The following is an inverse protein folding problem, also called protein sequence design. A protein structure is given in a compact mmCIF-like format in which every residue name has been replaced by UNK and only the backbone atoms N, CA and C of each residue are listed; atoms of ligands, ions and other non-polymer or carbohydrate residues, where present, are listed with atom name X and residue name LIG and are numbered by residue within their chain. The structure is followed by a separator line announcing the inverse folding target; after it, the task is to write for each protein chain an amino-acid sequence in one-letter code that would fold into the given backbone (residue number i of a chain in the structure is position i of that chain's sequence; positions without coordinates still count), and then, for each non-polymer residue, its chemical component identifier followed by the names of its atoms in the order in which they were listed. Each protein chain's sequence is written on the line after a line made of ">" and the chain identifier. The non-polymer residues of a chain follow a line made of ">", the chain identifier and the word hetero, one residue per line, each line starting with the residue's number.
data_IF_618841361069
#
_entry.id   IF_618841361069
#
_cell.length_a   1.000
_cell.length_b   1.000
_cell.length_c   1.000
_cell.angle_alpha   90.00
_cell.angle_beta   90.00
_cell.angle_gamma   90.00
#
_symmetry.space_group_name_H-M   'P 1'
#
loop_
_entity.id
_entity.type
_entity.pdbx_description
1 polymer ?
#
# COMPACT_ATOMS: atom_id res chain seq x y z
N UNK A 1 5.61 -85.08 19.45
CA UNK A 1 4.86 -85.41 18.69
C UNK A 1 3.76 -84.11 18.57
N UNK A 2 2.89 -83.95 17.37
CA UNK A 2 1.79 -83.95 16.77
C UNK A 2 1.35 -82.18 16.73
N UNK A 3 0.73 -81.09 16.17
CA UNK A 3 0.41 -81.83 15.08
C UNK A 3 0.39 -80.30 14.19
N UNK A 4 -0.34 -80.62 13.02
CA UNK A 4 -0.26 -79.70 11.92
C UNK A 4 -2.00 -78.84 11.74
N UNK A 5 -1.89 -77.54 11.45
CA UNK A 5 -2.78 -77.10 10.23
C UNK A 5 -4.26 -77.25 10.11
N UNK A 6 -4.76 -75.91 9.92
CA UNK A 6 -6.03 -75.79 9.81
C UNK A 6 -7.36 -74.40 10.67
N UNK A 7 -7.59 -73.04 9.79
CA UNK A 7 -7.61 -72.92 8.84
C UNK A 7 -8.90 -72.34 9.22
N UNK A 8 -9.32 -70.89 8.51
CA UNK A 8 -10.54 -69.80 8.59
C UNK A 8 -10.41 -69.10 9.33
N UNK A 9 -11.72 -68.29 9.58
CA UNK A 9 -11.94 -67.12 8.80
C UNK A 9 -11.95 -65.81 8.86
N UNK A 10 -12.55 -64.68 6.94
CA UNK A 10 -13.02 -63.56 7.15
C UNK A 10 -12.52 -62.28 7.98
N UNK A 11 -11.90 -61.57 6.93
CA UNK A 11 -12.94 -60.36 6.70
C UNK A 11 -11.82 -59.31 6.90
N UNK A 12 -11.64 -58.83 5.72
CA UNK A 12 -11.30 -57.75 5.26
C UNK A 12 -12.01 -56.38 4.92
N UNK A 13 -12.10 -56.05 6.31
CA UNK A 13 -12.93 -54.70 6.48
C UNK A 13 -12.13 -53.77 5.69
N UNK A 14 -12.34 -53.42 4.10
CA UNK A 14 -11.74 -52.09 3.77
C UNK A 14 -11.76 -50.42 4.53
N UNK A 15 -10.76 -49.97 5.35
CA UNK A 15 -10.62 -49.17 6.04
C UNK A 15 -10.13 -47.58 4.84
N UNK A 16 -11.44 -46.95 4.37
CA UNK A 16 -11.05 -45.73 3.44
C UNK A 16 -10.73 -44.98 4.58
N UNK A 17 -9.23 -44.72 4.16
CA UNK A 17 -8.63 -43.31 4.96
C UNK A 17 -9.03 -42.44 3.87
N UNK A 18 -10.15 -41.87 4.56
CA UNK A 18 -10.37 -40.53 3.59
C UNK A 18 -9.29 -39.03 4.21
N UNK A 19 -8.21 -38.74 3.27
CA UNK A 19 -7.67 -37.61 3.31
C UNK A 19 -8.09 -36.62 3.50
N UNK A 20 -8.22 -35.89 4.42
CA UNK A 20 -8.76 -34.12 4.50
C UNK A 20 -7.77 -33.21 4.07
N UNK A 21 -7.42 -33.19 2.56
CA UNK A 21 -6.85 -32.14 2.42
C UNK A 21 -7.52 -30.81 2.73
N UNK A 22 -6.85 -30.35 3.88
CA UNK A 22 -7.27 -28.67 4.17
C UNK A 22 -6.62 -27.83 3.01
N UNK A 23 -7.67 -27.75 2.13
CA UNK A 23 -7.04 -26.52 0.82
C UNK A 23 -6.85 -25.27 1.80
N UNK A 24 -5.64 -24.85 1.94
CA UNK A 24 -5.18 -23.11 2.19
C UNK A 24 -5.77 -22.83 1.02
N UNK A 25 -6.86 -21.91 1.14
CA UNK A 25 -7.56 -21.34 0.11
C UNK A 25 -6.71 -19.91 0.50
N UNK A 26 -5.66 -19.38 -0.29
CA UNK A 26 -4.82 -18.26 -0.49
C UNK A 26 -6.11 -16.81 -1.01
N UNK A 27 -6.68 -16.55 -0.24
CA UNK A 27 -7.37 -14.94 -0.50
C UNK A 27 -6.12 -14.37 -1.01
N UNK A 28 -5.99 -13.82 -2.50
CA UNK A 28 -5.18 -13.04 -3.41
C UNK A 28 -5.97 -12.17 -3.17
N UNK A 29 -5.78 -10.65 -2.13
CA UNK A 29 -6.21 -9.71 -2.13
C UNK A 29 -5.97 -8.95 -2.83
N UNK A 30 -7.30 -8.47 -4.01
CA UNK A 30 -6.70 -7.87 -5.12
C UNK A 30 -6.09 -6.53 -5.26
N UNK A 31 -4.84 -6.74 -5.37
CA UNK A 31 -3.78 -5.01 -5.11
C UNK A 31 -4.86 -4.20 -5.71
N UNK A 32 -4.83 -3.09 -4.75
CA UNK A 32 -6.17 -1.94 -5.79
C UNK A 32 -5.18 -1.23 -6.71
N UNK A 33 -5.61 -0.42 -7.16
CA UNK A 33 -4.99 0.15 -8.86
C UNK A 33 -4.01 1.27 -7.66
N UNK A 34 -4.07 1.69 -6.45
CA UNK A 34 -2.62 2.56 -6.33
C UNK A 34 -2.58 1.58 -5.19
N UNK A 35 -1.52 1.49 -4.94
CA UNK A 35 -0.84 0.97 -3.88
C UNK A 35 0.75 1.84 -2.96
N UNK A 36 1.11 1.52 -1.76
CA UNK A 36 2.12 2.81 -1.23
C UNK A 36 3.00 1.40 -1.28
N UNK A 37 4.04 1.43 -1.72
CA UNK A 37 5.29 0.52 -1.03
C UNK A 37 5.88 0.84 0.30
N UNK A 38 5.65 -0.57 1.25
CA UNK A 38 6.13 -0.31 2.74
C UNK A 38 7.80 0.88 2.42
N UNK A 39 7.85 2.12 2.97
CA UNK A 39 8.77 3.20 3.20
C UNK A 39 9.72 2.73 4.04
N UNK A 40 11.49 2.56 3.78
CA UNK A 40 12.10 2.67 4.54
C UNK A 40 12.16 2.97 6.04
N UNK A 41 12.33 2.71 7.18
CA UNK A 41 13.20 3.21 8.24
C UNK A 41 13.63 4.29 8.42
N UNK A 42 12.98 5.56 8.83
CA UNK A 42 13.60 6.79 8.68
C UNK A 42 14.13 6.90 10.45
N UNK A 43 15.47 7.24 10.18
CA UNK A 43 16.66 7.64 11.40
C UNK A 43 16.38 9.50 11.35
N UNK A 44 15.65 10.07 12.43
CA UNK A 44 15.29 11.22 12.68
C UNK A 44 16.17 11.81 14.27
N UNK A 45 16.91 13.12 13.96
CA UNK A 45 18.22 13.21 15.01
C UNK A 45 16.66 14.54 15.41
N UNK A 46 17.34 15.15 16.63
CA UNK A 46 16.76 16.11 17.45
C UNK A 46 17.03 16.94 16.74
N UNK A 47 16.29 18.23 16.67
CA UNK A 47 16.63 19.59 16.18
C UNK A 47 17.44 19.66 14.53
N UNK A 48 16.91 18.82 13.97
CA UNK A 48 17.04 18.27 12.20
C UNK A 48 16.00 18.02 11.56
N UNK A 49 16.58 18.08 10.29
CA UNK A 49 15.54 17.42 9.34
C UNK A 49 15.75 16.38 8.91
N UNK A 50 14.65 15.66 8.34
CA UNK A 50 14.63 14.18 7.90
C UNK A 50 13.65 13.69 6.78
N UNK A 51 14.01 13.32 5.75
CA UNK A 51 13.30 13.06 4.55
C UNK A 51 13.00 11.70 4.32
N UNK A 52 11.25 11.29 4.29
CA UNK A 52 10.94 10.38 3.98
C UNK A 52 10.63 10.06 2.36
N UNK A 53 10.78 9.10 1.73
CA UNK A 53 10.03 8.97 0.18
C UNK A 53 9.15 7.99 0.34
N UNK A 54 8.07 8.45 0.16
CA UNK A 54 6.69 7.40 -0.19
C UNK A 54 6.46 6.84 -1.97
N UNK A 55 6.84 5.47 -1.96
CA UNK A 55 6.84 5.08 -3.19
C UNK A 55 5.32 4.55 -3.65
N UNK A 56 4.72 5.54 -4.86
CA UNK A 56 3.82 5.41 -5.06
C UNK A 56 3.53 4.35 -5.70
N UNK A 57 2.82 3.06 -6.47
CA UNK A 57 2.96 2.41 -7.68
C UNK A 57 1.28 2.37 -8.04
N UNK A 58 0.98 2.95 -9.45
CA UNK A 58 -0.08 2.72 -10.06
C UNK A 58 -0.22 1.53 -11.23
N UNK A 59 -1.50 0.77 -11.03
CA UNK A 59 -1.93 0.15 -11.94
C UNK A 59 -1.70 0.47 -13.42
N UNK A 60 -0.71 -0.59 -14.47
CA UNK A 60 -0.58 0.32 -16.04
C UNK A 60 -2.23 0.24 -16.02
N UNK A 61 -2.74 1.24 -17.50
CA UNK A 61 -3.22 2.18 -17.63
C UNK A 61 -4.45 3.18 -16.61
N UNK A 62 -3.98 3.27 -15.58
CA UNK A 62 -4.51 4.14 -14.79
C UNK A 62 -3.39 5.26 -14.71
N UNK A 63 -4.57 6.42 -14.09
CA UNK A 63 -3.46 7.64 -13.80
C UNK A 63 -4.28 8.38 -12.41
N UNK A 64 -3.70 9.17 -11.73
CA UNK A 64 -4.37 9.94 -10.62
C UNK A 64 -4.29 11.14 -10.97
N UNK A 65 -4.94 12.10 -10.33
CA UNK A 65 -5.14 13.50 -10.57
C UNK A 65 -4.17 13.87 -9.65
N UNK A 66 -3.40 15.10 -10.29
CA UNK A 66 -2.07 15.84 -9.37
C UNK A 66 -2.53 16.08 -7.96
N UNK A 67 -1.50 16.62 -7.12
CA UNK A 67 -1.61 17.43 -6.09
C UNK A 67 -2.42 18.77 -6.32
N UNK A 68 -2.00 19.07 -7.85
CA UNK A 68 -2.64 20.61 -8.12
C UNK A 68 -3.43 20.16 -9.33
N UNK A 69 -4.49 19.82 -9.02
CA UNK A 69 -5.46 19.53 -10.40
C UNK A 69 -5.73 20.45 -11.21
N UNK A 70 -5.75 20.43 -12.39
CA UNK A 70 -6.31 21.62 -13.80
C UNK A 70 -7.90 22.60 -13.24
N UNK A 71 -8.61 21.98 -12.73
CA UNK A 71 -9.89 21.85 -12.71
C UNK A 71 -10.32 21.53 -11.18
N UNK A 72 -11.24 22.61 -10.64
CA UNK A 72 -11.65 21.91 -9.05
C UNK A 72 -12.44 21.23 -8.65
N UNK A 73 -12.95 20.76 -9.82
CA UNK A 73 -14.09 19.33 -9.35
C UNK A 73 -12.81 18.31 -9.66
N UNK A 74 -11.93 17.99 -9.65
CA UNK A 74 -10.85 17.08 -9.96
C UNK A 74 -10.38 16.68 -8.49
N UNK A 75 -10.63 15.23 -7.88
CA UNK A 75 -9.78 15.25 -6.55
C UNK A 75 -8.79 15.38 -6.34
N UNK A 76 -7.94 15.67 -5.57
CA UNK A 76 -6.81 15.80 -5.46
C UNK A 76 -6.06 14.57 -4.94
N UNK A 77 -4.69 14.49 -5.68
CA UNK A 77 -3.62 13.30 -5.10
C UNK A 77 -3.16 13.58 -3.47
N UNK A 78 -3.60 13.93 -2.50
CA UNK A 78 -3.07 14.36 -1.20
C UNK A 78 -2.85 13.33 -0.54
N UNK A 79 -1.46 13.26 -0.08
CA UNK A 79 -0.72 12.88 1.52
C UNK A 79 -1.03 13.69 2.60
N UNK A 80 -0.84 12.76 3.88
CA UNK A 80 -1.33 13.25 5.03
C UNK A 80 -0.44 12.90 6.13
N UNK A 81 -0.06 12.98 6.94
CA UNK A 81 0.49 12.31 7.87
C UNK A 81 -0.22 13.07 9.61
N UNK A 82 -0.12 11.75 10.72
CA UNK A 82 -0.48 12.12 11.70
C UNK A 82 0.02 11.52 13.03
N UNK A 83 0.19 11.29 13.96
CA UNK A 83 0.57 10.87 14.76
C UNK A 83 2.74 11.24 15.17
N UNK A 84 2.88 10.22 15.65
CA UNK A 84 4.72 10.04 15.73
C UNK A 84 5.40 11.55 16.64
N UNK A 85 6.58 11.97 16.68
CA UNK A 85 7.15 13.13 17.07
C UNK A 85 7.62 13.58 16.48
N UNK A 86 7.31 13.45 14.87
CA UNK A 86 7.80 14.34 13.53
C UNK A 86 6.72 15.45 13.73
N UNK A 87 7.40 16.43 12.72
CA UNK A 87 6.36 17.22 12.33
C UNK A 87 6.66 17.55 10.74
N UNK A 88 5.29 18.02 10.04
CA UNK A 88 6.15 17.97 8.50
C UNK A 88 6.26 19.59 7.84
N UNK A 89 7.50 19.20 7.48
CA UNK A 89 8.14 20.77 7.24
C UNK A 89 7.06 20.92 5.23
N UNK A 90 7.23 20.04 4.86
CA UNK A 90 6.44 19.97 3.51
C UNK A 90 6.40 19.19 2.62
N UNK A 91 5.54 19.10 1.60
CA UNK A 91 5.63 17.69 0.89
C UNK A 91 5.73 18.06 -0.76
N UNK A 92 6.98 17.23 -1.24
CA UNK A 92 6.97 17.48 -2.58
C UNK A 92 6.76 16.48 -3.36
N UNK A 93 5.62 16.49 -4.19
CA UNK A 93 5.05 15.87 -5.53
C UNK A 93 5.90 16.03 -6.61
N UNK A 94 6.39 14.87 -7.82
CA UNK A 94 7.01 14.79 -8.41
C UNK A 94 6.19 16.02 -10.04
N UNK A 95 6.86 16.57 -11.03
CA UNK A 95 6.18 16.93 -12.24
C UNK A 95 5.37 16.62 -12.44
N UNK A 96 3.94 16.91 -12.70
CA UNK A 96 2.80 16.26 -13.26
C UNK A 96 3.12 16.44 -15.11
N UNK A 97 1.92 15.87 -15.23
CA UNK A 97 1.89 15.77 -17.12
C UNK A 97 0.38 16.25 -17.23
N UNK A 98 0.66 16.74 -18.29
CA UNK A 98 -0.96 17.18 -18.66
C UNK A 98 -1.48 16.76 -19.88
N UNK A 99 -2.18 15.70 -19.50
CA UNK A 99 -2.63 14.52 -20.48
C UNK A 99 -4.47 14.96 -20.98
N UNK A 100 -4.64 14.28 -22.41
CA UNK A 100 -5.78 14.72 -22.95
C UNK A 100 -6.74 13.37 -22.97
N UNK A 101 -8.02 13.67 -22.50
CA UNK A 101 -8.72 12.55 -22.34
C UNK A 101 -10.47 12.57 -23.19
N UNK A 102 -10.85 11.74 -23.24
CA UNK A 102 -11.98 12.04 -24.12
C UNK A 102 -13.05 12.81 -22.94
N UNK A 103 -13.51 12.19 -21.47
CA UNK A 103 -14.62 12.97 -20.54
C UNK A 103 -13.71 14.36 -20.29
N UNK A 104 -12.74 14.79 -20.54
CA UNK A 104 -12.33 15.91 -20.18
C UNK A 104 -12.40 16.96 -21.75
N UNK A 105 -12.95 18.06 -21.67
CA UNK A 105 -12.92 19.51 -22.64
C UNK A 105 -11.27 20.36 -22.53
N UNK A 106 -10.48 20.12 -20.99
CA UNK A 106 -9.18 20.45 -20.97
C UNK A 106 -8.69 19.50 -20.52
N UNK A 107 -7.08 19.43 -21.10
CA UNK A 107 -6.20 18.77 -20.95
C UNK A 107 -6.18 18.68 -19.27
N UNK A 108 -5.83 17.33 -18.41
CA UNK A 108 -5.82 17.07 -16.89
C UNK A 108 -4.46 16.78 -16.30
N UNK A 109 -4.09 18.32 -15.15
CA UNK A 109 -2.82 17.27 -14.70
C UNK A 109 -2.72 15.96 -13.87
N UNK A 110 -2.29 15.32 -14.17
CA UNK A 110 -2.29 13.91 -13.34
C UNK A 110 -0.61 13.12 -13.40
N UNK A 111 -0.88 12.51 -12.70
CA UNK A 111 0.58 11.27 -12.71
C UNK A 111 0.53 9.90 -13.27
N UNK A 112 1.16 9.36 -13.73
CA UNK A 112 1.02 7.94 -14.47
C UNK A 112 2.57 7.41 -14.16
N UNK A 113 2.43 5.66 -14.10
CA UNK A 113 3.34 4.83 -13.63
C UNK A 113 3.41 5.19 -12.07
N UNK A 114 4.42 4.74 -11.80
CA UNK A 114 4.93 4.45 -10.48
C UNK A 114 5.94 5.83 -9.84
N UNK A 115 5.66 6.75 -8.97
CA UNK A 115 6.20 7.78 -8.62
C UNK A 115 6.67 7.72 -7.36
N UNK A 116 7.32 8.75 -6.68
CA UNK A 116 7.72 9.17 -5.58
C UNK A 116 7.11 10.52 -4.72
N UNK A 117 6.46 10.42 -3.43
CA UNK A 117 6.36 11.67 -2.81
C UNK A 117 7.36 11.74 -2.09
N UNK A 118 8.16 12.90 -1.57
CA UNK A 118 8.93 13.49 -0.96
C UNK A 118 8.48 13.83 1.00
N UNK A 119 8.36 13.46 1.69
CA UNK A 119 8.18 14.43 2.82
C UNK A 119 9.53 15.07 3.67
N UNK A 120 9.40 16.32 3.81
CA UNK A 120 10.46 17.00 4.45
C UNK A 120 9.74 16.98 5.87
N UNK A 121 10.23 16.41 7.03
CA UNK A 121 9.80 16.24 8.23
C UNK A 121 11.12 17.28 8.83
N UNK A 122 10.70 18.32 10.14
CA UNK A 122 11.42 18.75 11.06
C UNK A 122 11.18 17.86 11.91
N UNK A 123 12.41 17.70 12.90
CA UNK A 123 12.49 16.71 14.17
C UNK A 123 12.73 17.73 15.41
N UNK A 124 11.13 18.07 16.14
CA UNK A 124 11.79 18.79 17.30
C UNK A 124 12.94 18.78 18.26
N UNK A 125 13.58 19.54 18.90
CA UNK A 125 14.77 19.06 19.54
C UNK A 125 14.21 18.61 21.37
N UNK A 126 13.26 18.73 21.08
CA UNK A 126 12.13 18.12 22.61
C UNK A 126 11.94 16.86 22.39
N UNK A 127 11.52 16.57 20.86
CA UNK A 127 11.09 14.96 20.53
C UNK A 127 11.35 13.93 21.57
N UNK A 128 10.84 13.08 21.62
CA UNK A 128 10.85 12.24 22.46
C UNK A 128 11.75 10.95 21.40
N UNK A 129 12.81 10.58 22.43
CA UNK A 129 13.74 9.44 21.78
C UNK A 129 13.34 8.12 21.68
N UNK A 130 13.64 7.22 20.73
CA UNK A 130 13.50 5.75 20.33
C UNK A 130 12.62 5.75 19.06
N UNK A 131 12.02 4.20 19.78
CA UNK A 131 10.84 4.18 18.18
C UNK A 131 9.71 4.82 18.09
N UNK A 132 9.17 5.29 16.89
CA UNK A 132 7.92 5.80 16.87
C UNK A 132 7.61 5.41 15.35
N UNK A 133 5.93 5.71 15.36
CA UNK A 133 5.27 5.33 14.25
C UNK A 133 4.48 6.56 13.81
N UNK A 134 4.81 6.98 12.55
CA UNK A 134 3.82 7.89 11.89
C UNK A 134 2.86 7.48 11.05
N UNK A 135 1.56 7.84 10.81
CA UNK A 135 0.34 7.26 10.51
C UNK A 135 0.52 8.20 8.72
N UNK A 136 0.35 7.34 7.81
CA UNK A 136 0.60 8.30 5.95
C UNK A 136 -0.88 8.21 5.77
N UNK A 137 -1.76 8.74 5.47
CA UNK A 137 -2.72 8.33 4.45
C UNK A 137 -2.73 9.07 3.14
N UNK A 138 -2.94 8.29 1.95
CA UNK A 138 -2.66 8.87 0.28
C UNK A 138 -4.03 8.85 0.26
N UNK A 139 -4.87 9.89 0.19
CA UNK A 139 -6.08 9.77 -0.68
C UNK A 139 -6.03 10.12 -2.03
N UNK A 140 -6.84 9.63 -2.72
CA UNK A 140 -7.05 9.69 -4.57
C UNK A 140 -8.06 9.57 -5.34
N UNK A 141 -7.87 9.70 -6.47
CA UNK A 141 -9.48 9.27 -7.22
C UNK A 141 -8.31 8.62 -8.25
N UNK A 142 -8.52 7.81 -8.86
CA UNK A 142 -8.15 7.05 -10.10
C UNK A 142 -8.62 7.13 -11.24
N UNK A 143 -8.31 7.07 -12.56
CA UNK A 143 -9.07 7.16 -13.93
C UNK A 143 -8.41 6.18 -14.59
N UNK A 144 -8.84 5.46 -15.98
CA UNK A 144 -8.46 5.24 -17.26
C UNK A 144 -9.57 6.06 -18.00
N UNK A 145 -8.98 5.54 -19.17
CA UNK A 145 -9.57 6.18 -20.85
C UNK A 145 -11.00 6.43 -20.54
N UNK A 146 -11.79 5.99 -20.02
CA UNK A 146 -13.49 5.62 -20.26
C UNK A 146 -13.63 6.38 -18.93
N UNK A 147 -13.20 6.10 -17.71
CA UNK A 147 -14.09 6.79 -16.57
C UNK A 147 -12.96 7.09 -15.25
N UNK A 148 -13.51 7.77 -14.26
CA UNK A 148 -12.87 7.87 -13.05
C UNK A 148 -13.70 6.87 -12.27
N UNK A 149 -12.75 5.97 -11.10
CA UNK A 149 -13.43 5.38 -9.50
C UNK A 149 -13.46 6.72 -8.42
N UNK A 150 -14.38 5.77 -7.64
CA UNK A 150 -14.63 6.47 -6.45
C UNK A 150 -13.00 7.06 -6.03
N UNK A 151 -13.63 7.98 -4.77
CA UNK A 151 -11.78 8.20 -4.39
C UNK A 151 -11.53 7.08 -3.42
N UNK A 152 -10.48 6.89 -3.02
CA UNK A 152 -10.26 5.70 -2.42
C UNK A 152 -9.06 6.88 -1.18
N UNK A 153 -8.48 5.75 -0.04
CA UNK A 153 -7.34 5.95 1.11
C UNK A 153 -6.68 4.97 0.76
N UNK A 154 -5.21 4.96 0.51
CA UNK A 154 -4.41 4.10 1.19
C UNK A 154 -4.11 4.30 2.19
N UNK A 155 -3.86 3.70 3.30
CA UNK A 155 -2.85 3.92 4.54
C UNK A 155 -2.07 3.40 4.69
N UNK A 156 -1.16 3.76 5.41
CA UNK A 156 0.60 2.78 5.47
C UNK A 156 1.24 3.61 6.70
N UNK A 157 2.12 2.82 7.22
CA UNK A 157 2.86 3.26 8.36
C UNK A 157 4.71 3.22 8.13
N UNK A 158 4.95 4.47 8.75
CA UNK A 158 6.46 4.72 8.50
C UNK A 158 7.24 4.72 9.95
N UNK A 159 7.94 3.86 9.62
CA UNK A 159 8.50 3.42 11.48
C UNK A 159 9.80 4.69 11.53
N UNK A 160 9.77 5.36 12.79
CA UNK A 160 10.95 6.27 12.60
C UNK A 160 11.76 5.75 14.23
N UNK A 161 12.82 6.05 14.10
CA UNK A 161 13.95 6.33 15.11
C UNK A 161 14.75 7.57 15.60
N UNK A 162 14.35 7.62 16.55
CA UNK A 162 14.28 9.27 16.98
C UNK A 162 15.95 9.12 18.22
N UNK A 163 16.69 9.95 17.65
CA UNK A 163 18.37 9.95 18.18
C UNK A 163 18.31 10.97 18.83
#
# INVERSE_FOLDING_TARGET
>A
MCWRAGVRVSSFARHWLAALACGAGLLAQTAGVVTVAPPPKLTARRGAEAEAKVRVQLRDGYHVNSNTPSEDYLIPLRLTWSGGPLEVAGIVYPKPVLEKYSFSPQPISVFTGDFDIVTRFRTPANAPGGPAILAGKLRYQACNHNSCLPPKTVEFRLSVSVQ
#
